data_IF_608746155894
#
_entry.id   IF_608746155894
#
_cell.length_a   1.000
_cell.length_b   1.000
_cell.length_c   1.000
_cell.angle_alpha   90.00
_cell.angle_beta   90.00
_cell.angle_gamma   90.00
#
_symmetry.space_group_name_H-M   'P 1'
#
loop_
_entity.id
_entity.type
_entity.pdbx_description
1 polymer ?
#
# COMPACT_ATOMS: atom_id res chain seq x y z
N UNK A 1 0.26 -18.57 5.78
CA UNK A 1 0.82 -17.27 6.57
C UNK A 1 0.39 -16.41 5.38
N UNK A 2 -0.78 -15.32 6.45
CA UNK A 2 -1.59 -14.47 5.82
C UNK A 2 -0.66 -13.50 4.74
N UNK A 3 -0.74 -13.00 3.79
CA UNK A 3 0.07 -11.48 3.62
C UNK A 3 -0.87 -10.24 3.17
N UNK A 4 -0.54 -9.08 3.41
CA UNK A 4 -0.71 -8.13 3.94
C UNK A 4 -0.17 -6.95 3.07
N UNK A 5 -1.11 -5.86 2.60
CA UNK A 5 -0.66 -4.89 1.61
C UNK A 5 -0.69 -3.40 1.93
N UNK A 6 0.33 -2.71 2.46
CA UNK A 6 -0.01 -1.44 3.09
C UNK A 6 0.33 -0.42 1.41
N UNK A 7 -0.81 0.54 1.61
CA UNK A 7 -0.68 1.45 0.59
C UNK A 7 -0.61 3.24 0.97
N UNK A 8 0.80 3.24 0.51
CA UNK A 8 1.30 4.71 1.18
C UNK A 8 0.59 5.44 -0.35
N UNK A 9 0.38 7.05 0.32
CA UNK A 9 0.02 8.31 -1.08
C UNK A 9 1.71 8.55 -1.80
N UNK A 10 2.43 8.12 -1.09
CA UNK A 10 3.47 8.78 -1.69
C UNK A 10 5.22 7.80 -1.01
N UNK A 11 6.35 7.45 -1.57
CA UNK A 11 7.48 6.87 -1.29
C UNK A 11 8.14 8.01 0.12
N UNK A 12 8.16 6.89 1.24
CA UNK A 12 8.48 7.42 2.38
C UNK A 12 9.73 6.78 2.86
N UNK A 13 11.24 7.28 2.69
CA UNK A 13 12.43 6.28 3.12
C UNK A 13 12.00 5.78 3.93
N UNK A 14 11.79 6.70 5.49
CA UNK A 14 11.54 6.29 6.87
C UNK A 14 10.47 5.12 6.74
N UNK A 15 9.83 5.74 6.50
CA UNK A 15 8.28 4.16 6.44
C UNK A 15 8.55 2.60 5.96
N UNK A 16 9.72 2.91 4.50
CA UNK A 16 9.50 1.94 4.10
C UNK A 16 10.84 1.24 4.75
N UNK A 17 12.21 1.83 5.41
CA UNK A 17 13.08 0.91 6.46
C UNK A 17 12.28 0.76 7.60
N UNK A 18 11.54 1.23 7.96
CA UNK A 18 10.25 0.49 9.53
C UNK A 18 10.00 -0.70 8.74
N UNK A 19 8.97 -0.98 7.74
CA UNK A 19 8.78 -1.59 7.42
C UNK A 19 8.81 -2.82 6.96
N UNK A 20 10.19 -3.07 6.68
CA UNK A 20 11.18 -3.99 5.83
C UNK A 20 11.42 -5.17 7.01
N UNK A 21 11.11 -4.95 8.41
CA UNK A 21 11.11 -6.24 8.82
C UNK A 21 9.75 -6.64 9.06
N UNK A 22 8.76 -6.32 8.35
CA UNK A 22 7.49 -6.82 8.64
C UNK A 22 7.14 -8.01 7.36
N UNK A 23 7.94 -9.54 7.63
CA UNK A 23 7.68 -9.90 6.63
C UNK A 23 6.14 -10.60 5.89
N UNK A 24 5.16 -10.17 6.53
CA UNK A 24 3.44 -10.56 6.01
C UNK A 24 3.24 -9.54 5.34
N UNK A 25 3.64 -8.24 5.50
CA UNK A 25 3.24 -6.67 4.62
C UNK A 25 4.57 -6.51 3.62
N UNK A 26 4.08 -6.31 2.64
CA UNK A 26 4.57 -5.63 1.64
C UNK A 26 3.65 -3.75 1.32
N UNK A 27 4.99 -3.16 1.66
CA UNK A 27 4.29 -1.56 1.72
C UNK A 27 4.90 -1.21 0.02
N UNK A 28 3.51 -0.38 -0.50
CA UNK A 28 3.85 -0.19 -1.84
C UNK A 28 3.07 1.01 -1.47
N UNK A 29 3.47 2.28 -2.68
CA UNK A 29 3.54 3.76 -3.04
C UNK A 29 1.90 3.52 -4.18
N UNK A 30 0.53 4.61 -4.42
CA UNK A 30 0.06 5.02 -5.59
C UNK A 30 0.76 4.97 -6.62
N UNK A 31 1.26 5.62 -6.97
CA UNK A 31 2.23 5.19 -7.96
C UNK A 31 2.97 3.83 -8.34
N UNK A 32 3.55 3.24 -7.99
CA UNK A 32 3.95 1.88 -8.11
C UNK A 32 2.91 0.44 -7.41
N UNK A 33 1.62 0.82 -7.24
CA UNK A 33 1.00 -0.10 -6.80
C UNK A 33 1.00 -1.18 -8.40
N UNK A 34 1.13 -2.77 -7.45
CA UNK A 34 0.57 -3.95 -8.78
C UNK A 34 -0.39 -3.83 -7.98
N UNK A 35 -1.47 -4.00 -9.29
CA UNK A 35 -3.13 -4.79 -8.65
C UNK A 35 -3.10 -6.13 -8.98
N UNK A 36 -2.14 -7.07 -9.36
CA UNK A 36 -2.16 -8.00 -8.80
C UNK A 36 -1.84 -8.42 -7.39
N UNK A 37 -0.99 -7.73 -6.93
CA UNK A 37 -0.45 -7.64 -5.50
C UNK A 37 -1.53 -7.23 -4.77
N UNK A 38 -2.43 -6.09 -5.22
CA UNK A 38 -3.76 -6.00 -4.37
C UNK A 38 -4.89 -7.41 -4.21
N UNK A 39 -5.18 -8.16 -5.40
CA UNK A 39 -5.72 -9.64 -5.50
C UNK A 39 -5.26 -10.28 -4.81
N UNK A 40 -3.59 -10.21 -4.63
CA UNK A 40 -3.32 -11.49 -3.96
C UNK A 40 -3.39 -11.02 -2.29
N UNK A 41 -3.02 -10.27 -1.74
CA UNK A 41 -3.19 -9.82 -0.51
C UNK A 41 -4.55 -10.26 0.16
N UNK A 42 -4.47 -10.34 1.50
CA UNK A 42 -5.93 -10.98 2.43
C UNK A 42 -6.49 -9.82 2.88
N UNK A 43 -5.22 -8.79 3.00
CA UNK A 43 -5.98 -7.83 3.92
C UNK A 43 -4.80 -6.63 3.27
N UNK A 44 -5.96 -5.25 2.74
CA UNK A 44 -5.55 -4.06 2.46
C UNK A 44 -5.54 -3.28 3.47
N UNK A 45 -4.06 -2.30 3.51
CA UNK A 45 -4.20 -1.08 4.64
C UNK A 45 -4.22 -0.09 3.79
N UNK A 46 -4.91 1.12 3.92
CA UNK A 46 -4.73 1.92 3.24
C UNK A 46 -3.97 3.25 4.45
N UNK A 47 -3.53 4.51 3.65
CA UNK A 47 -3.37 5.58 5.25
C UNK A 47 -4.39 6.19 4.39
N UNK A 48 -4.99 6.94 5.24
CA UNK A 48 -5.92 8.80 4.94
C UNK A 48 -5.55 9.55 3.59
N UNK A 49 -4.68 9.33 3.40
CA UNK A 49 -4.10 10.20 2.32
C UNK A 49 -3.81 9.52 1.22
N UNK A 50 -3.35 7.87 1.05
CA UNK A 50 -3.72 7.40 -0.09
C UNK A 50 -4.97 6.92 -0.07
N UNK A 51 -5.88 6.87 0.69
CA UNK A 51 -7.44 6.88 0.40
C UNK A 51 -8.05 7.80 -0.27
N UNK A 52 -8.08 8.96 0.36
CA UNK A 52 -8.22 10.01 -0.54
C UNK A 52 -7.22 10.16 -2.10
N UNK A 53 -6.30 10.22 -2.37
CA UNK A 53 -5.97 10.46 -3.65
C UNK A 53 -6.19 9.11 -4.85
N UNK A 54 -6.67 8.20 -4.00
CA UNK A 54 -7.27 7.16 -4.58
C UNK A 54 -8.47 7.36 -5.33
N UNK A 55 -9.15 7.69 -4.56
CA UNK A 55 -10.65 8.05 -4.60
C UNK A 55 -10.49 9.47 -6.15
N UNK A 56 -10.00 10.01 -5.31
CA UNK A 56 -10.20 11.58 -6.96
C UNK A 56 -9.58 11.02 -7.70
N UNK A 57 -8.75 10.01 -7.95
CA UNK A 57 -8.36 9.65 -9.47
C UNK A 57 -9.55 8.33 -9.70
N UNK A 58 -10.03 7.87 -9.16
CA UNK A 58 -10.95 6.73 -9.61
C UNK A 58 -12.13 7.35 -10.03
N UNK A 59 -12.89 8.49 -9.43
CA UNK A 59 -14.03 9.07 -9.31
C UNK A 59 -14.33 10.04 -10.24
N UNK A 60 -12.85 9.91 -11.60
CA UNK A 60 -13.33 10.69 -12.60
C UNK A 60 -13.43 9.74 -13.78
#
# INVERSE_FOLDING_TARGET
>A
MERGLIVISETNEGLLKASRNLKQYKVQSLNSIDPSALIQAEKVLLTSSALNKLTEVLSK
#
